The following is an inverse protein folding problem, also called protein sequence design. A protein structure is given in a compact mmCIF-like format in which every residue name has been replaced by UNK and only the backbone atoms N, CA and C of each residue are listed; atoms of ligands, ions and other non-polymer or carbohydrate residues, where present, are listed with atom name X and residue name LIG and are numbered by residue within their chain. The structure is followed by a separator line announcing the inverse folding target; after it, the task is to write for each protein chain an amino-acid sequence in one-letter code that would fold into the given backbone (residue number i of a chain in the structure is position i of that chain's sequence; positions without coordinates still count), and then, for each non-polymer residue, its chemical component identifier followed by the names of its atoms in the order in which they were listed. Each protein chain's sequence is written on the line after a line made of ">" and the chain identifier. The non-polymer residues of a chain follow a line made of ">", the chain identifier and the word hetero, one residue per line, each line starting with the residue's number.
data_IF_880808422824
#
_entry.id   IF_880808422824
#
_cell.length_a   1.000
_cell.length_b   1.000
_cell.length_c   1.000
_cell.angle_alpha   90.00
_cell.angle_beta   90.00
_cell.angle_gamma   90.00
#
_symmetry.space_group_name_H-M   'P 1'
#
loop_
_entity.id
_entity.type
_entity.pdbx_description
1 polymer ?
#
# COMPACT_ATOMS: atom_id res chain seq x y z
N UNK A 1 48.47 -43.97 -21.53
CA UNK A 1 47.15 -44.57 -21.82
C UNK A 1 45.71 -43.66 -20.65
N UNK A 2 45.49 -42.48 -21.22
CA UNK A 2 44.27 -41.82 -20.67
C UNK A 2 43.78 -40.84 -21.91
N UNK A 3 42.58 -40.26 -21.75
CA UNK A 3 41.93 -39.71 -22.84
C UNK A 3 41.15 -40.06 -24.37
N UNK A 4 40.29 -41.56 -23.38
CA UNK A 4 38.60 -41.78 -24.46
C UNK A 4 37.48 -41.17 -23.91
N UNK A 5 37.57 -41.23 -22.25
CA UNK A 5 36.70 -41.08 -21.50
C UNK A 5 36.10 -39.90 -21.26
N UNK A 6 37.45 -39.06 -21.80
CA UNK A 6 36.59 -37.08 -21.15
C UNK A 6 36.33 -37.02 -22.21
N UNK A 7 36.71 -36.76 -23.59
CA UNK A 7 35.62 -36.74 -24.74
C UNK A 7 34.25 -37.04 -25.03
N UNK A 8 33.62 -37.99 -24.32
CA UNK A 8 32.70 -38.68 -24.38
C UNK A 8 31.88 -37.83 -23.15
N UNK A 9 32.28 -37.15 -22.16
CA UNK A 9 32.25 -36.33 -21.05
C UNK A 9 31.36 -35.38 -21.05
N UNK A 10 32.07 -34.50 -22.09
CA UNK A 10 31.85 -32.61 -23.03
C UNK A 10 31.07 -33.06 -23.72
N UNK A 11 31.02 -33.99 -24.75
CA UNK A 11 29.94 -34.03 -26.02
C UNK A 11 28.71 -34.12 -24.68
N UNK A 12 28.58 -35.17 -23.76
CA UNK A 12 27.21 -35.51 -22.88
C UNK A 12 26.65 -34.05 -22.37
N UNK A 13 28.02 -33.07 -22.02
CA UNK A 13 27.32 -32.32 -21.24
C UNK A 13 26.88 -30.63 -22.41
N UNK A 14 27.50 -30.54 -23.25
CA UNK A 14 27.51 -30.06 -24.47
C UNK A 14 25.83 -30.09 -25.24
N UNK A 15 25.27 -31.42 -24.92
CA UNK A 15 24.03 -31.85 -25.82
C UNK A 15 22.84 -31.00 -24.47
N UNK A 16 23.28 -30.64 -23.71
CA UNK A 16 22.51 -30.04 -22.77
C UNK A 16 22.29 -28.17 -22.39
N UNK A 17 22.80 -28.27 -23.39
CA UNK A 17 23.36 -26.50 -23.59
C UNK A 17 22.92 -25.78 -24.97
N UNK A 18 21.78 -25.13 -25.21
CA UNK A 18 21.63 -25.52 -26.93
C UNK A 18 20.74 -26.32 -27.71
N UNK A 19 19.72 -25.67 -28.66
CA UNK A 19 18.70 -26.19 -28.66
C UNK A 19 18.28 -27.60 -29.87
N UNK A 20 18.27 -28.57 -29.34
CA UNK A 20 18.27 -29.64 -30.64
C UNK A 20 16.31 -29.15 -31.36
N UNK A 21 16.47 -29.36 -33.04
CA UNK A 21 15.41 -29.11 -33.50
C UNK A 21 14.25 -30.22 -33.08
N UNK A 22 12.88 -29.92 -33.50
CA UNK A 22 11.81 -30.30 -32.83
C UNK A 22 11.19 -31.91 -32.24
N UNK A 23 10.87 -31.86 -31.18
CA UNK A 23 10.87 -33.47 -30.68
C UNK A 23 9.63 -34.00 -31.70
N UNK A 24 9.49 -34.58 -32.36
CA UNK A 24 8.24 -35.20 -33.07
C UNK A 24 6.89 -35.04 -31.96
N UNK A 25 5.70 -35.50 -32.59
CA UNK A 25 4.33 -35.31 -31.95
C UNK A 25 4.71 -36.26 -31.07
N UNK A 26 4.95 -37.55 -31.72
CA UNK A 26 4.91 -38.52 -31.22
C UNK A 26 5.99 -38.80 -29.81
N UNK A 27 7.12 -38.26 -29.66
CA UNK A 27 7.93 -38.13 -28.51
C UNK A 27 7.81 -37.19 -27.65
N UNK A 28 7.08 -36.28 -27.80
CA UNK A 28 6.45 -35.51 -26.96
C UNK A 28 5.57 -35.90 -26.15
N UNK A 29 4.76 -36.75 -27.25
CA UNK A 29 3.32 -37.49 -26.38
C UNK A 29 3.94 -38.14 -25.32
N UNK A 30 5.08 -38.95 -26.43
CA UNK A 30 5.60 -40.16 -25.02
C UNK A 30 6.27 -39.38 -23.70
N UNK A 31 6.66 -38.54 -23.80
CA UNK A 31 7.87 -37.95 -22.89
C UNK A 31 6.95 -37.43 -21.83
N UNK A 32 5.57 -36.12 -22.05
CA UNK A 32 4.62 -36.25 -21.45
C UNK A 32 3.71 -36.98 -20.56
N UNK A 33 3.41 -38.72 -21.55
CA UNK A 33 2.89 -39.90 -20.97
C UNK A 33 4.11 -40.06 -20.04
N UNK A 34 5.76 -40.31 -19.81
CA UNK A 34 6.15 -40.75 -19.25
C UNK A 34 6.62 -39.79 -17.93
N UNK A 35 6.76 -38.53 -18.14
CA UNK A 35 6.33 -37.66 -16.66
C UNK A 35 4.91 -37.86 -16.15
N UNK A 36 4.15 -37.91 -16.73
CA UNK A 36 2.44 -38.20 -16.09
C UNK A 36 2.14 -38.89 -15.22
N UNK A 37 2.88 -39.95 -15.57
CA UNK A 37 3.05 -41.48 -15.12
C UNK A 37 3.85 -41.64 -13.89
N UNK A 38 5.40 -40.68 -14.14
CA UNK A 38 6.34 -40.31 -13.06
C UNK A 38 6.23 -39.68 -12.02
N UNK A 39 5.01 -38.58 -12.30
CA UNK A 39 4.54 -38.02 -11.06
C UNK A 39 3.09 -38.24 -10.04
N UNK A 40 2.55 -39.07 -11.27
CA UNK A 40 1.43 -39.83 -10.65
C UNK A 40 2.15 -41.27 -9.84
N UNK A 41 2.81 -41.75 -10.02
CA UNK A 41 3.20 -42.87 -9.03
C UNK A 41 4.00 -42.33 -8.60
N UNK A 42 4.64 -41.11 -8.08
CA UNK A 42 5.54 -40.14 -7.08
C UNK A 42 3.89 -39.53 -6.17
N UNK A 43 2.60 -39.26 -6.67
CA UNK A 43 2.20 -38.94 -5.93
C UNK A 43 1.42 -39.73 -5.08
N UNK A 44 1.12 -41.05 -5.91
CA UNK A 44 0.54 -42.27 -4.86
C UNK A 44 1.30 -43.10 -4.27
N UNK A 45 3.22 -42.85 -4.29
CA UNK A 45 3.82 -43.33 -3.45
C UNK A 45 3.94 -42.06 -1.62
N UNK A 46 3.32 -41.04 -2.13
CA UNK A 46 3.59 -40.01 -0.79
C UNK A 46 2.38 -39.84 -0.24
N UNK A 47 1.20 -40.59 -1.05
CA UNK A 47 0.01 -40.42 -0.59
C UNK A 47 -0.78 -41.93 -0.96
N UNK A 48 -0.36 -43.22 0.03
CA UNK A 48 -0.50 -44.44 -0.34
C UNK A 48 -2.64 -44.50 0.09
N UNK A 49 -2.98 -44.86 -0.86
CA UNK A 49 -4.51 -44.70 -0.58
C UNK A 49 -4.96 -46.20 -0.43
N UNK A 50 -5.23 -46.42 1.36
CA UNK A 50 -5.31 -47.25 2.03
C UNK A 50 -6.30 -48.36 1.46
N UNK A 51 -5.27 -49.27 0.35
CA UNK A 51 -6.16 -50.47 0.25
C UNK A 51 -7.30 -51.46 1.17
N UNK A 52 -8.67 -51.02 1.17
CA UNK A 52 -9.29 -52.37 1.69
C UNK A 52 -9.30 -53.41 1.30
N UNK A 53 -7.83 -54.19 1.65
CA UNK A 53 -8.34 -55.53 1.44
C UNK A 53 -9.38 -56.24 2.60
N UNK A 54 -10.16 -56.76 1.77
CA UNK A 54 -11.07 -58.11 2.56
C UNK A 54 -9.66 -58.73 3.35
N UNK A 55 -9.73 -59.40 4.59
CA UNK A 55 -9.89 -60.15 5.24
C UNK A 55 -10.37 -60.17 6.46
N UNK A 56 -10.87 -61.30 6.12
CA UNK A 56 -12.50 -62.24 7.75
C UNK A 56 -12.37 -61.95 8.96
N UNK A 57 -13.04 -61.86 9.54
CA UNK A 57 -13.62 -61.62 10.96
C UNK A 57 -12.53 -62.79 11.79
N UNK A 58 -12.43 -62.98 13.10
CA UNK A 58 -13.63 -62.24 14.62
C UNK A 58 -13.11 -61.64 15.37
N UNK A 59 -14.14 -61.38 15.96
CA UNK A 59 -14.02 -61.27 17.48
C UNK A 59 -13.16 -60.43 18.50
N UNK A 60 -13.82 -59.68 19.23
CA UNK A 60 -13.79 -58.38 20.21
C UNK A 60 -14.69 -57.36 21.05
N UNK A 61 -15.13 -57.40 21.77
CA UNK A 61 -16.10 -56.61 22.35
C UNK A 61 -15.80 -54.95 23.26
N UNK A 62 -16.47 -54.18 22.86
CA UNK A 62 -17.10 -52.98 23.25
C UNK A 62 -16.85 -51.70 23.07
N UNK A 63 -18.30 -51.00 22.91
CA UNK A 63 -18.66 -49.74 23.45
C UNK A 63 -17.41 -48.25 22.99
N UNK A 64 -17.65 -47.25 21.71
CA UNK A 64 -17.57 -46.23 22.36
C UNK A 64 -19.00 -45.35 20.95
N UNK A 65 -19.60 -44.66 21.37
CA UNK A 65 -20.62 -44.12 20.40
C UNK A 65 -19.89 -42.66 20.44
N UNK A 66 -19.79 -42.04 18.69
CA UNK A 66 -19.38 -40.61 18.30
C UNK A 66 -19.19 -40.03 17.12
N UNK A 67 -19.17 -39.67 15.97
CA UNK A 67 -20.54 -39.27 14.99
C UNK A 67 -19.53 -39.70 14.04
N UNK A 68 -20.05 -40.26 12.67
CA UNK A 68 -19.68 -40.45 11.30
C UNK A 68 -18.93 -39.16 10.99
N UNK A 69 -17.98 -39.82 9.93
CA UNK A 69 -17.02 -39.01 9.38
C UNK A 69 -17.72 -38.98 8.08
N UNK A 70 -18.41 -37.77 7.82
CA UNK A 70 -18.85 -37.48 6.43
C UNK A 70 -17.52 -37.57 5.48
N UNK A 71 -17.83 -38.13 4.44
CA UNK A 71 -16.95 -37.73 3.00
C UNK A 71 -16.13 -36.87 2.89
N UNK A 72 -15.05 -37.64 2.46
CA UNK A 72 -13.55 -37.08 1.99
C UNK A 72 -14.02 -35.91 0.80
N UNK A 73 -14.11 -34.58 1.14
CA UNK A 73 -13.22 -34.38 -0.82
C UNK A 73 -12.07 -33.55 -0.37
N UNK A 74 -11.26 -33.74 0.15
CA UNK A 74 -10.18 -32.72 0.65
C UNK A 74 -9.35 -32.70 -0.67
N UNK A 75 -8.85 -34.17 -1.26
CA UNK A 75 -8.02 -34.19 -2.23
C UNK A 75 -8.25 -34.00 -3.63
N UNK A 76 -9.82 -34.03 -3.94
CA UNK A 76 -9.80 -33.51 -5.13
C UNK A 76 -10.21 -32.18 -5.66
N UNK A 77 -10.52 -31.42 -3.87
CA UNK A 77 -11.11 -30.30 -4.54
C UNK A 77 -9.33 -29.18 -4.25
N UNK A 78 -8.56 -29.84 -3.75
CA UNK A 78 -7.18 -29.15 -3.05
C UNK A 78 -6.57 -29.35 -4.62
N UNK A 79 -6.73 -30.23 -5.65
CA UNK A 79 -5.94 -30.54 -7.11
C UNK A 79 -7.01 -29.66 -7.76
N UNK A 80 -8.00 -29.24 -7.54
CA UNK A 80 -9.11 -28.28 -8.78
C UNK A 80 -8.70 -27.14 -8.30
N UNK A 81 -8.08 -26.83 -6.71
CA UNK A 81 -8.08 -25.44 -6.77
C UNK A 81 -6.70 -24.79 -7.28
N UNK A 82 -5.88 -25.83 -7.25
CA UNK A 82 -4.54 -25.65 -7.62
C UNK A 82 -4.43 -25.77 -9.14
N UNK A 83 -5.34 -26.48 -9.78
CA UNK A 83 -5.11 -26.33 -11.58
C UNK A 83 -6.05 -24.82 -12.14
N UNK A 84 -7.09 -24.67 -10.43
CA UNK A 84 -8.04 -23.40 -10.90
C UNK A 84 -7.21 -22.01 -10.88
N UNK A 85 -6.23 -22.25 -9.65
CA UNK A 85 -5.11 -21.55 -9.43
C UNK A 85 -4.00 -21.35 -10.47
N UNK A 86 -3.85 -22.37 -11.32
CA UNK A 86 -2.44 -22.17 -12.35
C UNK A 86 -3.51 -21.75 -13.53
N UNK A 87 -4.37 -21.95 -13.73
CA UNK A 87 -5.13 -21.56 -15.40
C UNK A 87 -6.10 -20.57 -14.96
N UNK A 88 -5.86 -20.21 -13.93
CA UNK A 88 -6.48 -18.24 -13.86
C UNK A 88 -5.32 -17.78 -13.57
N UNK A 89 -4.07 -17.80 -13.38
CA UNK A 89 -3.28 -17.21 -13.72
C UNK A 89 -2.52 -16.73 -14.71
N UNK A 90 -2.58 -15.49 -14.61
CA UNK A 90 -2.60 -14.27 -15.85
C UNK A 90 -1.42 -14.93 -16.87
N UNK A 91 -0.61 -15.68 -16.57
CA UNK A 91 1.19 -16.11 -17.13
C UNK A 91 0.84 -17.09 -18.17
N UNK A 92 -0.29 -18.02 -17.84
CA UNK A 92 -1.06 -19.46 -18.50
C UNK A 92 -2.52 -19.29 -19.52
N UNK A 93 -3.01 -18.06 -19.25
CA UNK A 93 -4.36 -18.00 -19.21
C UNK A 93 -4.67 -17.48 -20.73
N UNK A 94 -3.79 -16.86 -21.38
CA UNK A 94 -3.56 -15.83 -22.10
C UNK A 94 -2.67 -16.86 -23.67
N UNK A 95 -2.86 -17.42 -24.61
CA UNK A 95 -2.35 -17.57 -26.12
C UNK A 95 -1.70 -16.47 -26.19
N UNK A 96 -0.05 -16.54 -26.46
CA UNK A 96 0.71 -15.60 -26.94
C UNK A 96 0.23 -14.98 -28.69
N UNK A 97 -0.51 -13.85 -28.97
CA UNK A 97 -0.58 -13.78 -30.05
C UNK A 97 0.59 -13.36 -30.77
N UNK A 98 0.47 -14.67 -31.88
CA UNK A 98 1.83 -14.44 -32.46
C UNK A 98 2.01 -13.33 -33.43
N UNK A 99 2.96 -12.58 -33.40
CA UNK A 99 3.73 -11.69 -34.44
C UNK A 99 2.84 -10.86 -35.19
N UNK A 100 2.00 -9.92 -34.88
CA UNK A 100 1.29 -9.05 -35.83
C UNK A 100 1.21 -7.80 -35.58
N UNK A 101 2.51 -6.96 -35.77
CA UNK A 101 3.00 -5.25 -35.35
C UNK A 101 2.90 -5.30 -33.82
N UNK A 102 3.82 -4.66 -33.32
CA UNK A 102 3.78 -3.61 -32.00
C UNK A 102 2.70 -2.68 -32.06
N UNK A 103 2.11 -2.81 -31.02
CA UNK A 103 0.59 -1.95 -30.71
C UNK A 103 1.05 -0.37 -30.76
N UNK A 104 0.77 0.05 -31.85
CA UNK A 104 0.61 1.55 -32.05
C UNK A 104 0.07 2.17 -30.89
N UNK A 105 0.64 3.25 -30.08
CA UNK A 105 0.53 4.24 -29.53
C UNK A 105 -1.20 4.27 -28.91
N UNK A 106 -2.15 4.54 -29.97
CA UNK A 106 -3.56 4.69 -30.36
C UNK A 106 -4.40 3.28 -29.67
N UNK A 107 -3.82 1.81 -30.01
CA UNK A 107 -4.03 1.18 -29.94
C UNK A 107 -4.08 0.53 -28.24
N UNK A 108 -2.75 1.31 -27.70
CA UNK A 108 -2.45 1.18 -26.24
C UNK A 108 -3.13 1.85 -25.28
N UNK A 109 -3.73 3.33 -25.84
CA UNK A 109 -4.51 4.30 -24.96
C UNK A 109 -5.95 3.55 -25.02
N UNK A 110 -6.35 2.70 -26.33
CA UNK A 110 -7.54 2.15 -26.35
C UNK A 110 -8.19 1.07 -25.06
N UNK A 111 -7.14 0.11 -24.61
CA UNK A 111 -7.11 -1.33 -24.13
C UNK A 111 -5.57 -1.28 -23.24
N UNK A 112 -5.21 -0.17 -22.36
CA UNK A 112 -4.32 -0.04 -21.38
C UNK A 112 -4.42 -1.55 -20.69
N UNK A 113 -5.35 -1.97 -20.26
CA UNK A 113 -5.50 -3.51 -19.45
C UNK A 113 -5.06 -4.47 -20.43
N UNK A 114 -5.21 -4.53 -21.80
CA UNK A 114 -5.15 -5.29 -22.65
C UNK A 114 -3.65 -5.64 -23.03
N UNK A 115 -3.13 -4.75 -23.44
CA UNK A 115 -1.90 -4.42 -23.79
C UNK A 115 -0.84 -4.92 -22.64
N UNK A 116 -1.27 -4.19 -21.57
CA UNK A 116 -0.54 -5.11 -20.35
C UNK A 116 -0.51 -6.45 -20.48
N UNK A 117 -1.82 -7.17 -20.66
CA UNK A 117 -1.88 -8.48 -20.34
C UNK A 117 -0.57 -8.90 -21.42
N UNK A 118 -0.84 -8.62 -22.76
CA UNK A 118 -0.25 -8.97 -23.98
C UNK A 118 1.30 -8.89 -23.29
N UNK A 119 1.75 -8.12 -22.44
CA UNK A 119 3.20 -7.73 -21.93
C UNK A 119 3.87 -8.79 -21.23
N UNK A 120 2.28 -9.26 -20.28
CA UNK A 120 2.27 -10.32 -19.32
C UNK A 120 2.57 -11.73 -19.91
N UNK A 121 2.23 -12.16 -20.96
CA UNK A 121 1.72 -13.03 -21.84
C UNK A 121 3.23 -13.33 -22.45
N UNK A 122 3.73 -12.16 -23.43
CA UNK A 122 5.08 -12.44 -23.66
C UNK A 122 6.33 -12.67 -22.57
N UNK A 123 6.30 -12.20 -21.14
CA UNK A 123 7.00 -12.27 -20.21
C UNK A 123 7.82 -11.04 -19.98
N UNK A 124 7.16 -9.70 -20.87
CA UNK A 124 8.13 -8.44 -20.74
C UNK A 124 7.52 -7.23 -19.39
N UNK A 125 6.49 -7.74 -18.72
CA UNK A 125 5.65 -6.65 -17.87
C UNK A 125 6.51 -6.70 -16.93
N UNK A 126 6.82 -5.51 -16.42
CA UNK A 126 7.68 -4.99 -15.68
C UNK A 126 6.93 -3.82 -14.34
N UNK A 127 7.53 -3.39 -13.48
CA UNK A 127 7.05 -2.78 -12.54
C UNK A 127 6.13 -0.78 -13.62
N UNK A 128 7.57 -0.68 -13.92
CA UNK A 128 7.35 0.47 -15.03
C UNK A 128 5.80 0.49 -16.03
N UNK A 129 6.61 -0.56 -16.71
CA UNK A 129 5.07 -0.72 -17.53
C UNK A 129 3.79 -1.12 -16.71
N UNK A 130 3.73 -1.57 -15.41
CA UNK A 130 2.31 -1.55 -14.79
C UNK A 130 2.08 0.14 -14.52
N UNK A 131 2.77 0.46 -14.00
CA UNK A 131 2.83 1.92 -13.87
C UNK A 131 2.69 2.71 -15.18
N UNK A 132 2.60 2.56 -16.36
CA UNK A 132 2.65 3.20 -17.32
C UNK A 132 1.02 2.85 -17.65
N UNK A 133 0.50 1.59 -17.48
CA UNK A 133 -0.37 0.90 -17.51
C UNK A 133 -1.63 2.04 -16.51
N UNK A 134 -1.12 1.39 -15.48
CA UNK A 134 -2.10 3.08 -14.07
C UNK A 134 -2.22 4.40 -14.73
N UNK A 135 -1.33 4.79 -15.73
CA UNK A 135 -1.67 6.48 -16.25
C UNK A 135 -2.19 6.69 -17.10
N UNK A 136 -2.73 5.27 -18.05
CA UNK A 136 -3.21 5.45 -19.20
C UNK A 136 -4.72 5.31 -18.96
N UNK A 137 -5.04 4.48 -17.77
CA UNK A 137 -6.23 4.40 -17.01
C UNK A 137 -6.65 5.33 -16.43
N UNK A 138 -5.76 6.68 -15.86
CA UNK A 138 -6.59 8.08 -15.34
C UNK A 138 -6.79 8.62 -16.56
N UNK A 139 -6.56 8.62 -17.63
CA UNK A 139 -6.38 9.46 -18.95
C UNK A 139 -7.32 9.05 -19.15
N UNK A 140 -7.95 7.51 -19.59
CA UNK A 140 -9.01 6.80 -20.19
C UNK A 140 -9.99 6.12 -19.29
N UNK A 141 -10.66 7.07 -18.36
CA UNK A 141 -11.60 6.49 -17.81
C UNK A 141 -13.17 6.21 -18.41
N UNK A 142 -13.23 6.14 -19.80
CA UNK A 142 -14.39 6.27 -20.42
C UNK A 142 -14.40 4.38 -20.89
N UNK A 143 -13.39 3.93 -20.65
CA UNK A 143 -12.97 2.23 -21.52
C UNK A 143 -13.96 1.99 -19.81
N UNK A 144 -15.06 1.50 -20.15
CA UNK A 144 -16.13 0.83 -19.56
C UNK A 144 -15.36 -0.11 -18.62
N UNK A 145 -15.60 -0.77 -17.50
CA UNK A 145 -15.70 -1.75 -16.68
C UNK A 145 -15.45 -3.31 -17.47
N UNK A 146 -14.55 -3.52 -18.29
CA UNK A 146 -14.21 -4.72 -18.86
C UNK A 146 -13.73 -5.68 -18.33
N UNK A 147 -14.46 -6.32 -17.65
CA UNK A 147 -14.14 -7.62 -17.26
C UNK A 147 -12.90 -8.32 -18.27
N UNK A 148 -11.88 -8.42 -18.18
CA UNK A 148 -10.77 -9.53 -18.86
C UNK A 148 -11.29 -10.68 -17.73
N UNK A 149 -12.14 -11.45 -19.22
CA UNK A 149 -12.06 -12.79 -18.60
C UNK A 149 -13.29 -12.71 -16.97
N UNK A 150 -14.03 -11.82 -16.93
CA UNK A 150 -14.91 -11.94 -15.79
C UNK A 150 -13.89 -11.22 -14.63
N UNK A 151 -12.49 -10.81 -14.70
CA UNK A 151 -12.10 -10.16 -13.44
C UNK A 151 -11.72 -8.96 -14.06
N UNK A 152 -11.42 -8.37 -12.49
CA UNK A 152 -11.30 -6.58 -12.58
C UNK A 152 -10.45 -6.17 -13.18
N UNK A 153 -9.75 -4.72 -13.47
CA UNK A 153 -8.40 -4.51 -13.64
C UNK A 153 -7.74 -4.41 -12.81
N UNK A 154 -8.01 -4.04 -11.74
CA UNK A 154 -7.13 -4.16 -10.45
C UNK A 154 -6.72 -5.62 -9.89
N UNK A 155 -7.85 -7.06 -10.42
CA UNK A 155 -7.43 -7.89 -9.77
C UNK A 155 -6.69 -8.05 -10.55
N UNK A 156 -6.48 -7.79 -11.70
CA UNK A 156 -5.03 -8.74 -13.06
C UNK A 156 -3.98 -8.20 -12.77
N UNK A 157 -3.96 -6.56 -12.12
CA UNK A 157 -2.31 -6.01 -11.73
C UNK A 157 -2.14 -7.01 -10.36
N UNK A 158 -2.99 -6.71 -9.48
CA UNK A 158 -2.75 -7.26 -8.37
C UNK A 158 -2.38 -8.87 -8.41
N UNK A 159 -2.95 -10.40 -9.07
CA UNK A 159 -2.65 -11.02 -9.21
C UNK A 159 -0.97 -11.25 -10.05
N UNK A 160 -1.13 -10.52 -11.42
CA UNK A 160 0.44 -10.19 -11.68
C UNK A 160 1.82 -9.83 -10.93
N UNK A 161 1.61 -9.09 -9.85
CA UNK A 161 2.48 -8.50 -8.91
C UNK A 161 2.80 -9.60 -8.18
N UNK A 162 1.35 -10.75 -7.38
CA UNK A 162 1.47 -11.75 -6.78
C UNK A 162 2.44 -13.02 -7.44
N UNK A 163 1.82 -13.36 -8.60
CA UNK A 163 2.47 -14.62 -9.44
C UNK A 163 4.00 -14.38 -9.62
N UNK A 164 4.35 -13.02 -10.31
CA UNK A 164 5.31 -12.95 -10.69
C UNK A 164 6.64 -12.79 -9.17
N UNK A 165 5.86 -12.64 -8.22
CA UNK A 165 6.71 -12.65 -6.63
C UNK A 165 7.16 -11.07 -6.52
N UNK A 166 6.84 -10.10 -7.27
CA UNK A 166 7.55 -8.40 -7.93
C UNK A 166 6.67 -7.72 -6.49
N UNK A 167 5.05 -8.45 -6.03
CA UNK A 167 5.03 -7.81 -4.56
C UNK A 167 6.19 -8.11 -3.18
N UNK A 168 7.21 -8.74 -3.73
CA UNK A 168 8.05 -9.40 -2.27
C UNK A 168 9.26 -8.67 -2.87
N UNK A 169 9.37 -7.81 -3.99
CA UNK A 169 10.91 -7.10 -4.47
C UNK A 169 10.98 -5.72 -3.64
N UNK A 170 12.22 -5.94 -3.56
CA UNK A 170 12.80 -4.45 -3.01
C UNK A 170 12.64 -3.49 -4.07
N UNK A 171 12.01 -3.23 -5.26
CA UNK A 171 11.85 -2.46 -6.47
C UNK A 171 10.61 -1.97 -6.12
N UNK A 172 9.49 -3.08 -5.67
CA UNK A 172 8.17 -2.55 -5.13
C UNK A 172 8.01 -1.82 -3.89
N UNK A 173 9.20 -2.41 -2.80
CA UNK A 173 9.49 -1.11 -1.74
C UNK A 173 9.58 -0.02 -2.28
N UNK A 174 10.57 -0.04 -2.98
CA UNK A 174 11.36 1.38 -3.27
C UNK A 174 10.29 2.18 -4.86
N UNK A 175 8.93 1.79 -4.45
CA UNK A 175 7.97 2.64 -5.32
C UNK A 175 7.88 3.77 -4.44
N UNK A 176 7.66 3.86 -3.20
CA UNK A 176 7.16 4.58 -2.58
C UNK A 176 8.49 5.73 -1.74
N UNK A 177 9.70 5.50 -2.29
CA UNK A 177 10.61 6.33 -2.33
C UNK A 177 11.44 6.57 -3.43
N UNK A 178 10.98 6.59 -4.27
CA UNK A 178 11.10 6.90 -6.20
C UNK A 178 11.37 8.58 -5.90
N UNK A 179 12.55 9.22 -5.87
CA UNK A 179 12.28 10.94 -5.82
C UNK A 179 11.57 11.31 -7.14
N UNK A 180 10.95 12.24 -6.76
CA UNK A 180 9.92 13.37 -7.93
C UNK A 180 10.91 13.87 -9.19
N UNK A 181 12.02 12.81 -9.57
CA UNK A 181 12.97 13.74 -10.53
C UNK A 181 12.68 13.44 -12.01
N UNK A 182 11.93 12.27 -12.04
CA UNK A 182 11.06 12.10 -13.36
C UNK A 182 9.86 11.85 -12.36
N UNK A 183 8.24 12.14 -12.43
CA UNK A 183 7.43 11.98 -11.48
C UNK A 183 6.42 11.30 -11.54
N UNK A 184 6.90 9.88 -11.48
CA UNK A 184 6.19 8.80 -11.61
C UNK A 184 5.78 7.56 -10.51
N UNK A 185 7.39 7.88 -9.07
CA UNK A 185 6.88 6.89 -8.38
C UNK A 185 5.92 6.75 -6.94
N UNK A 186 5.63 8.31 -6.73
CA UNK A 186 4.65 7.92 -5.33
C UNK A 186 3.22 7.52 -6.30
N UNK A 187 2.82 8.19 -7.00
CA UNK A 187 1.66 8.54 -7.85
C UNK A 187 1.43 7.01 -8.47
N UNK A 188 2.15 6.00 -8.41
CA UNK A 188 1.55 4.90 -8.99
C UNK A 188 1.41 4.09 -8.16
N UNK A 189 2.05 4.27 -7.22
CA UNK A 189 1.17 3.13 -5.58
C UNK A 189 -0.12 3.85 -5.13
N UNK A 190 0.03 4.99 -5.56
CA UNK A 190 -1.40 5.38 -5.15
C UNK A 190 -2.18 5.23 -6.32
N UNK A 191 -2.33 5.56 -7.19
CA UNK A 191 -3.31 4.86 -8.86
C UNK A 191 -3.64 3.88 -8.58
N UNK A 192 -2.09 2.73 -7.69
CA UNK A 192 -3.06 0.96 -7.78
C UNK A 192 -4.02 0.98 -6.37
N UNK A 193 -3.12 1.30 -5.54
CA UNK A 193 -4.25 1.74 -4.24
C UNK A 193 -5.74 1.97 -4.09
N UNK A 194 -5.96 2.84 -5.26
CA UNK A 194 -7.07 4.00 -5.54
C UNK A 194 -8.12 2.72 -6.47
N UNK A 195 -7.51 2.26 -7.05
CA UNK A 195 -8.05 1.25 -8.61
C UNK A 195 -8.67 0.36 -7.67
N UNK A 196 -7.46 -0.44 -6.51
CA UNK A 196 -8.22 -1.71 -5.77
C UNK A 196 -9.32 -1.18 -4.91
N UNK A 197 -9.38 -0.47 -4.40
CA UNK A 197 -10.21 -0.33 -3.47
C UNK A 197 -11.73 -0.01 -4.59
N UNK A 198 -11.75 0.73 -5.38
CA UNK A 198 -12.70 1.50 -6.32
C UNK A 198 -13.36 0.32 -6.84
N UNK A 199 -12.48 -0.82 -7.23
CA UNK A 199 -13.37 -2.36 -7.53
C UNK A 199 -13.67 -3.73 -6.89
N UNK A 200 -13.24 -2.90 -5.54
CA UNK A 200 -13.74 -3.85 -4.39
C UNK A 200 -12.62 -4.95 -3.80
N UNK A 201 -11.11 -4.89 -4.55
CA UNK A 201 -10.10 -5.56 -3.72
C UNK A 201 -9.10 -5.01 -2.76
N UNK A 202 -9.44 -4.70 -2.02
CA UNK A 202 -9.11 -4.44 -0.74
C UNK A 202 -8.07 -5.44 -0.20
N UNK A 203 -8.26 -7.03 -0.32
CA UNK A 203 -7.40 -7.63 0.12
C UNK A 203 -5.73 -7.82 -0.11
N UNK A 204 -5.09 -7.20 -1.59
CA UNK A 204 -4.00 -7.09 -1.91
C UNK A 204 -3.34 -5.97 -1.33
N UNK A 205 -4.21 -4.52 -1.13
CA UNK A 205 -3.76 -3.92 -0.12
C UNK A 205 -2.90 -4.36 1.49
N UNK A 206 -4.36 -4.66 1.87
CA UNK A 206 -3.74 -5.60 3.30
C UNK A 206 -3.12 -6.43 3.45
N UNK A 207 -2.38 -7.60 2.45
CA UNK A 207 -1.91 -8.06 2.66
C UNK A 207 -0.08 -7.77 1.80
N UNK A 208 0.04 -6.70 2.00
CA UNK A 208 1.01 -5.64 1.86
C UNK A 208 1.52 -5.30 3.10
N UNK A 209 0.32 -4.95 3.86
CA UNK A 209 0.40 -3.74 4.95
C UNK A 209 0.77 -5.16 6.06
N UNK A 210 0.24 -6.44 5.90
CA UNK A 210 0.09 -7.17 7.20
C UNK A 210 1.55 -7.83 7.57
N UNK A 211 2.32 -7.87 6.30
CA UNK A 211 3.24 -8.57 6.29
C UNK A 211 4.65 -7.99 7.43
N UNK A 212 4.90 -8.49 8.61
CA UNK A 212 6.14 -7.96 9.38
C UNK A 212 7.23 -7.90 8.94
N UNK A 213 7.64 -6.45 9.66
CA UNK A 213 8.97 -5.69 9.32
C UNK A 213 9.85 -6.59 8.99
N UNK A 214 9.91 -7.74 9.90
CA UNK A 214 11.12 -8.71 9.66
C UNK A 214 10.89 -9.54 8.70
N UNK A 215 10.27 -9.89 8.23
CA UNK A 215 9.67 -10.52 7.17
C UNK A 215 9.92 -10.04 5.91
N UNK A 216 9.93 -8.67 5.88
CA UNK A 216 10.03 -7.61 4.73
C UNK A 216 11.48 -7.15 4.63
N UNK A 217 12.25 -6.98 5.64
CA UNK A 217 13.83 -7.10 6.00
C UNK A 217 14.38 -8.12 5.00
N UNK A 218 14.12 -9.48 5.67
CA UNK A 218 14.53 -10.52 4.82
C UNK A 218 14.25 -10.50 3.60
N UNK A 219 13.50 -9.99 3.38
CA UNK A 219 12.86 -10.68 1.72
C UNK A 219 13.62 -9.50 0.92
N UNK A 220 13.78 -8.33 1.09
CA UNK A 220 14.10 -6.88 0.45
C UNK A 220 15.80 -7.08 0.29
N UNK A 221 15.97 -7.07 1.43
CA UNK A 221 17.56 -6.94 2.33
C UNK A 221 17.50 -5.23 2.11
N UNK A 222 16.15 -4.63 2.54
CA UNK A 222 16.24 -2.99 2.97
C UNK A 222 16.52 -2.96 4.23
N UNK A 223 16.60 -1.42 4.76
CA UNK A 223 16.74 -1.32 5.88
C UNK A 223 15.20 -1.23 6.71
N UNK A 224 15.34 -1.40 8.09
CA UNK A 224 14.09 -1.60 8.31
C UNK A 224 13.32 -0.23 8.32
N UNK A 225 14.03 0.94 8.69
CA UNK A 225 13.56 2.01 8.55
C UNK A 225 12.75 2.42 6.96
N UNK A 226 13.21 1.91 6.11
CA UNK A 226 12.72 1.58 4.71
C UNK A 226 11.38 0.99 4.46
N UNK A 227 11.36 0.09 5.04
CA UNK A 227 10.33 -0.89 5.10
C UNK A 227 8.89 -0.24 6.12
N UNK A 228 9.10 0.35 7.45
CA UNK A 228 8.64 1.03 8.08
C UNK A 228 8.17 2.27 7.60
N UNK A 229 8.66 3.37 6.67
CA UNK A 229 8.08 4.08 5.98
C UNK A 229 7.41 4.09 4.88
N UNK A 230 7.56 2.63 4.13
CA UNK A 230 6.77 1.92 3.25
C UNK A 230 5.75 1.80 3.40
N UNK A 231 5.61 1.15 4.84
CA UNK A 231 4.39 0.31 5.61
C UNK A 231 3.48 1.96 5.61
N UNK A 232 3.80 2.88 6.28
CA UNK A 232 3.59 4.24 6.62
C UNK A 232 2.69 4.92 5.33
N UNK A 233 3.65 4.77 4.33
CA UNK A 233 2.85 5.43 2.84
C UNK A 233 1.97 4.48 2.51
N UNK A 234 1.91 3.40 2.63
CA UNK A 234 0.89 2.76 1.82
C UNK A 234 -0.49 2.54 2.69
N UNK A 235 -0.37 2.99 3.94
CA UNK A 235 -1.42 2.91 4.83
C UNK A 235 -2.25 3.82 4.41
N UNK A 236 -1.08 5.29 4.72
CA UNK A 236 -1.44 6.61 4.01
C UNK A 236 -2.37 6.88 2.93
N UNK A 237 -1.94 6.13 1.64
CA UNK A 237 -2.70 5.82 0.63
C UNK A 237 -3.85 5.22 0.82
N UNK A 238 -3.88 4.20 2.12
CA UNK A 238 -5.26 3.24 2.02
C UNK A 238 -6.28 4.21 2.40
N UNK A 239 -6.32 5.03 3.49
CA UNK A 239 -6.91 5.50 4.78
C UNK A 239 -7.36 6.79 3.32
N UNK A 240 -6.07 7.45 2.78
CA UNK A 240 -6.33 8.73 1.66
C UNK A 240 -7.68 8.44 0.84
N UNK A 241 -7.47 7.26 0.16
CA UNK A 241 -8.15 6.80 -1.01
C UNK A 241 -9.48 6.62 -0.57
N UNK A 242 -9.81 6.12 0.70
CA UNK A 242 -10.99 5.78 1.43
C UNK A 242 -12.18 6.92 1.93
N UNK A 243 -11.20 7.61 3.18
CA UNK A 243 -11.70 8.88 3.64
C UNK A 243 -11.97 9.87 2.39
N UNK A 244 -11.74 9.90 1.09
CA UNK A 244 -12.04 10.59 0.35
C UNK A 244 -13.68 10.04 -0.59
N UNK A 245 -14.03 9.10 -0.62
CA UNK A 245 -15.47 8.09 -0.47
C UNK A 245 -15.99 8.84 0.41
N UNK A 246 -15.52 8.27 1.90
CA UNK A 246 -16.39 8.90 2.84
C UNK A 246 -15.45 8.55 3.88
N UNK A 247 -15.44 9.55 5.04
CA UNK A 247 -14.62 9.77 6.13
C UNK A 247 -14.92 8.60 7.17
N UNK A 248 -16.31 7.66 7.45
CA UNK A 248 -15.98 6.47 8.09
C UNK A 248 -15.64 5.18 7.33
N UNK A 249 -15.33 5.26 5.97
CA UNK A 249 -14.80 4.08 5.54
C UNK A 249 -13.55 4.28 5.88
N UNK A 250 -12.82 5.25 5.74
CA UNK A 250 -11.46 5.97 5.91
C UNK A 250 -11.05 5.94 7.27
N UNK A 251 -11.82 5.78 8.27
CA UNK A 251 -11.45 5.61 9.76
C UNK A 251 -11.73 4.22 10.02
N UNK A 252 -13.14 3.37 9.53
CA UNK A 252 -13.05 1.83 9.57
C UNK A 252 -11.11 1.28 8.65
N UNK A 253 -11.25 1.95 8.06
CA UNK A 253 -10.03 1.64 7.80
C UNK A 253 -8.42 1.72 8.28
N UNK A 254 -8.20 3.07 8.82
CA UNK A 254 -7.41 3.22 9.91
C UNK A 254 -7.58 2.24 11.37
N UNK A 255 -8.63 1.99 11.96
CA UNK A 255 -9.20 0.72 12.90
C UNK A 255 -8.64 -0.09 12.99
N UNK A 256 -8.99 -1.00 11.50
CA UNK A 256 -8.38 -1.71 11.56
C UNK A 256 -7.46 -1.90 11.19
N UNK A 257 -6.03 -1.25 10.63
CA UNK A 257 -4.84 -1.29 11.25
C UNK A 257 -4.24 -0.96 12.16
N UNK A 258 -4.98 -0.05 13.38
CA UNK A 258 -5.25 -0.39 14.35
C UNK A 258 -4.96 -1.12 15.48
N UNK A 259 -6.46 -2.25 15.03
CA UNK A 259 -6.29 -3.76 15.78
C UNK A 259 -5.29 -4.49 15.55
N UNK A 260 -4.54 -4.61 14.57
CA UNK A 260 -3.46 -4.78 13.67
C UNK A 260 -2.33 -4.88 14.99
N UNK A 261 -1.72 -3.53 14.82
CA UNK A 261 -0.42 -3.31 15.98
C UNK A 261 -0.83 -3.30 16.84
N UNK A 262 -1.83 -2.71 17.53
CA UNK A 262 -2.66 -3.54 18.95
C UNK A 262 -2.14 -4.91 18.85
N UNK A 263 -2.75 -6.33 18.28
CA UNK A 263 -2.13 -8.00 17.81
C UNK A 263 -1.14 -7.68 17.91
N UNK A 264 0.05 -7.08 17.36
CA UNK A 264 1.82 -7.01 17.44
C UNK A 264 1.99 -7.02 18.80
N UNK A 265 1.91 -6.10 19.63
CA UNK A 265 1.53 -5.55 20.98
C UNK A 265 2.80 -4.69 21.33
N UNK A 266 3.72 -4.25 19.53
CA UNK A 266 5.14 -3.49 19.58
C UNK A 266 4.97 -2.05 19.29
N UNK A 267 5.05 -1.54 20.88
CA UNK A 267 5.00 0.05 20.40
C UNK A 267 5.59 0.74 19.21
N UNK A 268 6.56 0.43 18.78
CA UNK A 268 6.94 0.55 17.54
C UNK A 268 6.24 0.47 16.58
N UNK A 269 5.24 -0.28 16.62
CA UNK A 269 4.28 -0.16 15.17
C UNK A 269 3.22 0.38 15.16
N UNK A 270 2.62 1.29 16.19
CA UNK A 270 1.96 2.62 16.29
C UNK A 270 2.81 3.71 15.48
N UNK A 271 3.91 3.80 15.38
CA UNK A 271 4.58 4.81 14.55
C UNK A 271 4.01 4.78 12.97
N UNK A 272 3.55 3.69 12.84
CA UNK A 272 3.03 3.33 10.93
C UNK A 272 1.86 4.03 11.03
N UNK A 273 1.01 4.13 11.90
CA UNK A 273 0.02 4.70 12.04
C UNK A 273 0.19 6.16 12.07
N UNK A 274 0.71 6.95 12.66
CA UNK A 274 0.70 8.62 12.58
C UNK A 274 1.02 9.40 11.88
N UNK A 275 1.11 9.05 10.33
CA UNK A 275 0.80 10.22 9.06
C UNK A 275 -0.44 9.29 8.55
N UNK A 276 -1.13 8.51 8.95
CA UNK A 276 -2.61 8.15 8.29
C UNK A 276 -3.83 9.11 9.24
N UNK A 277 -3.38 8.36 10.55
CA UNK A 277 -4.15 9.02 11.71
C UNK A 277 -3.86 10.43 11.73
N UNK A 278 -3.02 11.76 11.13
CA UNK A 278 -2.84 13.03 11.22
C UNK A 278 -3.54 13.51 9.90
N UNK A 279 -3.63 12.72 8.88
CA UNK A 279 -4.38 13.12 7.69
C UNK A 279 -6.06 13.04 8.23
N UNK A 280 -6.12 11.82 8.82
CA UNK A 280 -7.97 11.66 9.42
C UNK A 280 -8.70 12.84 10.21
N UNK A 281 -7.27 13.33 11.34
CA UNK A 281 -7.56 14.52 12.15
C UNK A 281 -7.82 15.59 11.55
N UNK A 282 -6.69 16.25 10.37
CA UNK A 282 -7.12 17.23 9.52
C UNK A 282 -8.36 17.02 8.87
N UNK A 283 -8.49 15.88 8.08
CA UNK A 283 -10.05 16.01 7.58
C UNK A 283 -11.33 16.42 8.15
N UNK A 284 -11.07 15.37 9.97
CA UNK A 284 -12.17 16.25 10.56
C UNK A 284 -12.42 17.29 10.93
N UNK A 285 -10.83 18.33 11.26
CA UNK A 285 -10.81 19.48 11.75
C UNK A 285 -11.44 20.64 10.24
N UNK A 286 -11.02 20.04 9.12
CA UNK A 286 -11.25 20.91 8.11
C UNK A 286 -12.75 20.64 7.08
N UNK A 287 -13.69 19.43 8.09
CA UNK A 287 -14.69 19.60 7.25
C UNK A 287 -15.49 18.82 8.84
N UNK A 288 -16.72 20.24 9.42
CA UNK A 288 -16.79 19.84 10.60
C UNK A 288 -18.42 19.20 10.39
N UNK A 289 -19.03 18.99 8.91
CA UNK A 289 -20.33 19.05 8.95
C UNK A 289 -20.65 17.28 8.51
N UNK A 290 -19.58 16.68 8.34
CA UNK A 290 -19.88 15.08 8.19
C UNK A 290 -20.03 14.59 9.44
N UNK A 291 -21.53 13.55 9.05
CA UNK A 291 -22.21 12.47 9.75
C UNK A 291 -21.02 11.87 10.08
N UNK A 292 -20.32 11.54 10.94
CA UNK A 292 -19.48 10.15 11.21
C UNK A 292 -20.04 9.58 12.41
N UNK A 293 -19.92 8.47 11.82
CA UNK A 293 -20.44 7.17 13.13
C UNK A 293 -20.22 7.65 14.55
N UNK A 294 -21.02 7.92 15.47
CA UNK A 294 -20.28 8.03 16.70
C UNK A 294 -19.65 6.81 17.66
N UNK A 295 -19.66 6.00 17.67
CA UNK A 295 -18.80 4.73 18.11
C UNK A 295 -17.73 4.90 17.24
N UNK A 296 -17.69 4.81 16.19
CA UNK A 296 -16.25 4.62 15.20
C UNK A 296 -15.42 6.09 15.95
N UNK A 297 -15.77 6.75 15.84
CA UNK A 297 -15.49 8.56 16.30
C UNK A 297 -14.90 8.28 17.94
N UNK A 298 -15.46 7.73 18.94
CA UNK A 298 -14.72 7.40 19.79
C UNK A 298 -13.70 6.48 20.55
N UNK A 299 -14.03 5.46 19.49
CA UNK A 299 -12.79 4.50 19.20
C UNK A 299 -11.46 4.61 18.71
N UNK A 300 -12.01 5.73 17.86
CA UNK A 300 -10.70 6.65 17.04
C UNK A 300 -9.70 7.88 17.71
N UNK A 301 -10.77 8.52 18.46
CA UNK A 301 -10.05 9.20 19.95
C UNK A 301 -9.65 8.37 20.81
N UNK A 302 -10.22 7.17 21.33
CA UNK A 302 -9.26 6.92 22.53
C UNK A 302 -8.28 6.28 21.78
N UNK A 303 -8.25 5.86 21.24
CA UNK A 303 -6.96 5.02 19.63
C UNK A 303 -5.77 5.94 20.07
N UNK A 304 -5.94 7.34 19.55
CA UNK A 304 -5.02 8.38 19.77
C UNK A 304 -3.80 8.69 20.73
N UNK A 305 -3.71 8.23 21.87
CA UNK A 305 -3.64 8.39 23.24
C UNK A 305 -2.35 6.98 22.78
N UNK A 306 -2.36 5.84 21.79
CA UNK A 306 -1.30 4.84 21.75
C UNK A 306 -0.34 5.34 20.82
N UNK A 307 -0.84 5.96 19.64
CA UNK A 307 0.17 6.27 18.80
C UNK A 307 0.68 8.06 18.54
N UNK A 308 -0.33 8.56 19.25
CA UNK A 308 0.43 9.58 19.44
C UNK A 308 1.33 10.32 20.63
N UNK A 309 1.82 9.51 21.23
CA UNK A 309 2.38 9.71 23.23
C UNK A 309 2.06 11.26 23.34
N UNK A 310 2.79 11.98 23.26
CA UNK A 310 2.71 13.20 24.34
C UNK A 310 1.97 14.06 23.40
N UNK A 311 2.05 13.91 22.28
CA UNK A 311 0.68 14.52 21.08
C UNK A 311 -0.33 14.25 21.46
N UNK A 312 -0.72 13.40 21.86
CA UNK A 312 -2.15 12.83 22.36
C UNK A 312 -3.09 13.70 22.58
N UNK A 313 -2.65 14.51 23.74
CA UNK A 313 -3.52 15.42 24.55
C UNK A 313 -3.82 16.86 23.27
N UNK A 314 -2.98 17.07 22.97
CA UNK A 314 -3.52 17.99 21.71
C UNK A 314 -4.11 17.94 20.44
N UNK A 315 -4.11 16.52 20.35
CA UNK A 315 -5.09 16.22 19.67
C UNK A 315 -6.37 15.38 19.74
N UNK A 316 -6.49 15.08 21.21
CA UNK A 316 -7.34 14.60 21.93
C UNK A 316 -8.49 15.91 22.07
N UNK A 317 -7.99 17.12 22.09
CA UNK A 317 -8.54 18.15 22.22
C UNK A 317 -9.01 19.03 21.06
N UNK A 318 -8.50 18.59 20.14
CA UNK A 318 -9.24 19.04 18.63
C UNK A 318 -10.23 18.34 18.38
N UNK A 319 -10.19 16.63 18.72
CA UNK A 319 -11.16 15.89 18.40
C UNK A 319 -12.50 16.38 18.97
N UNK A 320 -12.70 16.78 20.51
CA UNK A 320 -13.36 17.11 21.26
C UNK A 320 -14.11 18.01 20.92
N UNK A 321 -13.40 19.03 20.19
CA UNK A 321 -14.45 20.54 19.82
C UNK A 321 -14.97 19.92 18.20
N UNK A 322 -14.59 18.85 17.94
CA UNK A 322 -14.87 18.37 16.44
C UNK A 322 -15.81 17.26 16.62
N UNK A 323 -16.64 17.27 17.81
CA UNK A 323 -17.11 15.71 18.53
C UNK A 323 -18.87 15.72 17.59
N UNK A 324 -19.12 14.62 17.28
CA UNK A 324 -20.06 14.81 16.12
C UNK A 324 -21.19 15.22 16.99
N UNK A 325 -21.31 14.21 18.18
CA UNK A 325 -22.62 14.30 19.49
C UNK A 325 -22.70 15.01 20.44
N UNK A 326 -21.23 15.65 21.17
CA UNK A 326 -21.09 16.35 22.39
C UNK A 326 -19.53 17.24 21.95
N UNK A 327 -19.95 18.35 21.65
CA UNK A 327 -18.81 19.15 21.07
C UNK A 327 -18.10 20.03 22.41
N UNK A 328 -17.54 19.56 23.31
CA UNK A 328 -16.72 20.14 24.55
C UNK A 328 -15.42 21.31 24.22
N UNK A 329 -15.18 21.85 24.87
CA UNK A 329 -13.79 22.69 24.68
C UNK A 329 -13.07 22.58 26.26
N UNK A 330 -13.41 21.61 27.27
CA UNK A 330 -12.49 21.54 28.53
C UNK A 330 -11.55 20.37 28.09
N UNK A 331 -11.29 19.72 27.20
CA UNK A 331 -10.05 19.19 27.55
C UNK A 331 -9.36 20.01 27.18
N UNK A 332 -9.58 21.32 26.01
CA UNK A 332 -8.59 21.85 25.36
C UNK A 332 -8.18 22.57 26.16
N UNK A 333 -9.26 23.41 27.17
CA UNK A 333 -8.72 24.37 28.08
C UNK A 333 -7.59 24.06 28.90
N UNK A 334 -8.24 22.57 29.74
CA UNK A 334 -6.86 21.74 30.45
C UNK A 334 -5.31 21.82 30.12
N UNK A 335 -5.76 21.58 28.82
CA UNK A 335 -4.30 21.30 28.04
C UNK A 335 -3.61 22.90 28.23
N UNK A 336 -4.14 23.89 27.79
CA UNK A 336 -3.81 24.77 27.38
C UNK A 336 -3.08 25.94 29.09
N UNK A 337 -3.91 25.72 29.78
CA UNK A 337 -3.66 25.62 31.03
C UNK A 337 -2.30 25.12 32.09
N UNK A 338 -1.92 23.77 31.43
CA UNK A 338 -0.97 23.01 31.32
C UNK A 338 0.38 23.39 31.29
N UNK A 339 1.31 23.78 31.92
CA UNK A 339 2.49 24.27 31.82
C UNK A 339 3.52 23.52 31.21
N UNK A 340 3.03 22.01 31.19
CA UNK A 340 4.14 20.91 30.27
C UNK A 340 3.43 20.35 29.30
N UNK A 341 1.86 21.14 29.13
CA UNK A 341 1.18 21.02 27.76
C UNK A 341 1.38 22.07 26.42
N UNK A 342 0.52 22.89 26.70
CA UNK A 342 0.97 23.61 25.20
C UNK A 342 2.31 23.94 25.15
N UNK A 343 2.62 24.82 26.47
CA UNK A 343 3.99 25.63 26.11
C UNK A 343 5.14 24.68 25.78
N UNK A 344 5.35 23.44 26.01
CA UNK A 344 5.96 22.80 26.15
C UNK A 344 5.86 22.26 24.20
N UNK A 345 5.12 22.65 23.46
CA UNK A 345 4.88 22.59 21.96
C UNK A 345 5.44 23.85 21.61
N UNK A 346 5.58 25.07 22.27
CA UNK A 346 5.19 26.26 21.63
C UNK A 346 6.35 26.56 20.23
N UNK A 347 7.90 25.74 20.34
CA UNK A 347 8.86 25.48 19.55
C UNK A 347 8.91 24.55 19.25
N UNK A 348 7.90 24.23 18.66
CA UNK A 348 8.17 22.66 18.03
C UNK A 348 7.86 23.38 16.13
N UNK A 349 7.83 22.00 14.99
CA UNK A 349 7.86 22.34 13.88
C UNK A 349 6.40 23.65 13.44
N UNK A 350 6.99 24.35 12.49
CA UNK A 350 6.07 25.22 11.89
C UNK A 350 4.31 24.86 11.77
N UNK A 351 4.32 23.38 11.34
CA UNK A 351 2.93 22.53 10.96
C UNK A 351 1.84 22.67 12.07
N UNK A 352 3.03 22.17 13.53
CA UNK A 352 2.17 21.71 14.71
C UNK A 352 1.90 23.13 15.40
N UNK A 353 2.78 24.31 15.65
CA UNK A 353 2.25 25.57 16.00
C UNK A 353 1.04 25.98 15.33
N UNK A 354 0.89 25.83 13.81
CA UNK A 354 0.02 26.39 13.15
C UNK A 354 -1.59 25.40 13.97
N UNK A 355 -0.97 23.69 14.10
CA UNK A 355 -2.41 23.04 14.57
C UNK A 355 -2.49 23.97 16.28
N UNK A 356 -1.83 24.31 16.86
CA UNK A 356 -2.12 24.54 18.41
C UNK A 356 -2.90 26.22 18.07
N UNK A 357 -2.55 26.67 16.75
CA UNK A 357 -2.89 28.37 16.84
C UNK A 357 -4.51 27.56 16.44
N UNK A 358 -4.87 27.29 15.49
CA UNK A 358 -5.88 26.38 15.25
C UNK A 358 -6.86 25.83 16.30
N UNK A 359 -6.54 24.81 17.03
CA UNK A 359 -6.58 24.68 18.55
C UNK A 359 -7.31 25.65 19.15
N UNK A 360 -6.26 26.39 19.60
CA UNK A 360 -6.80 28.01 20.29
C UNK A 360 -8.06 28.55 19.96
N UNK A 361 -7.78 29.00 18.69
CA UNK A 361 -8.89 29.57 18.45
C UNK A 361 -10.14 28.87 17.80
N UNK A 362 -10.00 27.55 17.62
CA UNK A 362 -11.49 26.74 18.14
C UNK A 362 -12.09 26.76 19.84
N UNK A 363 -11.03 26.70 20.74
CA UNK A 363 -11.41 26.82 21.77
C UNK A 363 -12.14 28.11 22.35
N UNK A 364 -11.39 28.89 21.65
CA UNK A 364 -12.16 30.56 21.70
C UNK A 364 -13.65 30.70 21.34
N UNK A 365 -13.68 30.43 20.39
CA UNK A 365 -14.93 30.13 19.34
C UNK A 365 -15.94 29.18 20.22
N UNK A 366 -15.66 28.62 20.43
CA UNK A 366 -17.14 27.48 21.52
C UNK A 366 -16.69 27.86 22.59
N UNK A 367 -15.67 28.32 23.18
CA UNK A 367 -16.34 29.11 24.56
C UNK A 367 -17.00 30.35 24.37
N UNK A 368 -16.98 30.98 23.64
CA UNK A 368 -17.83 32.08 23.44
C UNK A 368 -19.17 31.98 22.63
N UNK A 369 -19.40 30.70 22.16
CA UNK A 369 -20.26 30.07 21.66
C UNK A 369 -21.41 29.49 23.20
N UNK A 370 -20.79 28.99 24.34
CA UNK A 370 -21.02 28.85 25.43
C UNK A 370 -21.36 30.07 26.34
N UNK A 371 -21.12 31.05 26.52
CA UNK A 371 -20.71 32.40 27.09
C UNK A 371 -19.51 32.56 27.98
N UNK A 372 -18.69 31.47 28.02
CA UNK A 372 -17.89 31.40 29.34
C UNK A 372 -16.41 32.16 28.43
N UNK A 373 -16.66 33.90 28.64
CA UNK A 373 -16.07 34.53 28.20
C UNK A 373 -14.59 34.82 28.95
N UNK A 374 -14.66 34.37 30.12
CA UNK A 374 -13.52 34.71 30.79
C UNK A 374 -12.33 33.24 30.48
N UNK A 375 -12.94 32.40 29.86
CA UNK A 375 -11.63 31.36 29.55
C UNK A 375 -11.42 31.35 28.27
N UNK A 376 -12.62 32.10 27.53
CA UNK A 376 -12.09 32.04 26.15
C UNK A 376 -10.97 33.37 26.41
N UNK A 377 -11.01 34.00 27.19
CA UNK A 377 -9.65 35.14 27.37
C UNK A 377 -8.56 34.62 27.03
N UNK A 378 -8.44 33.15 28.38
CA UNK A 378 -7.37 32.53 28.45
C UNK A 378 -6.94 31.91 27.03
N UNK A 379 -7.03 31.06 26.55
CA UNK A 379 -7.17 30.94 25.31
C UNK A 379 -6.21 31.56 24.45
N UNK A 380 -7.25 33.56 24.12
CA UNK A 380 -6.70 33.94 23.33
C UNK A 380 -5.22 34.90 24.04
N UNK A 381 -5.11 35.25 24.87
CA UNK A 381 -4.01 35.43 25.54
C UNK A 381 -2.53 34.49 25.47
N UNK A 382 -2.82 32.81 25.93
CA UNK A 382 -2.05 32.08 24.94
C UNK A 382 -1.67 32.30 24.02
N UNK A 383 -2.28 32.22 22.93
CA UNK A 383 -2.18 32.66 21.15
C UNK A 383 -0.99 34.33 21.52
N UNK A 384 -1.33 34.85 22.12
CA UNK A 384 -0.57 36.56 21.92
C UNK A 384 0.70 35.94 22.74
N UNK A 385 0.84 35.41 23.40
CA UNK A 385 1.64 35.49 24.45
C UNK A 385 2.74 34.48 23.30
N UNK A 386 2.47 33.15 23.00
CA UNK A 386 3.48 31.81 22.47
C UNK A 386 3.27 31.77 20.81
N UNK A 387 2.80 32.86 19.87
CA UNK A 387 2.39 32.44 18.46
C UNK A 387 1.98 34.03 18.15
N UNK A 388 2.37 35.31 18.53
CA UNK A 388 2.38 36.33 17.77
C UNK A 388 2.93 36.63 16.57
N UNK A 389 3.92 36.04 16.34
CA UNK A 389 4.60 35.71 14.92
C UNK A 389 3.82 35.39 13.75
N UNK A 390 2.86 34.53 14.84
CA UNK A 390 1.83 33.52 13.29
C UNK A 390 0.38 34.66 13.16
N UNK A 391 -0.28 34.99 14.05
CA UNK A 391 -1.54 35.75 15.22
C UNK A 391 -1.48 37.42 14.47
N UNK A 392 -0.16 37.82 14.96
CA UNK A 392 0.13 39.06 14.70
C UNK A 392 1.13 39.03 13.67
N UNK A 393 0.32 39.18 12.29
CA UNK A 393 1.18 39.60 11.22
C UNK A 393 2.07 40.84 11.75
N UNK A 394 3.45 40.97 11.86
CA UNK A 394 4.81 41.95 11.77
C UNK A 394 4.08 43.04 10.16
N UNK A 395 3.82 43.94 10.75
CA UNK A 395 4.20 44.70 9.72
C UNK A 395 6.01 44.74 9.14
N UNK A 396 5.31 45.25 7.58
CA UNK A 396 6.80 44.59 6.66
C UNK A 396 7.71 44.98 7.27
N UNK A 397 8.92 44.44 7.89
CA UNK A 397 10.19 44.55 8.36
C UNK A 397 10.63 44.51 7.11
N UNK A 398 11.79 45.42 6.50
CA UNK A 398 12.27 45.15 5.15
C UNK A 398 13.10 44.32 5.27
N UNK A 399 12.54 43.83 3.92
CA UNK A 399 13.60 42.39 3.78
C UNK A 399 15.08 42.51 3.68
N UNK A 400 16.14 42.05 4.72
CA UNK A 400 17.02 42.20 4.06
C UNK A 400 17.52 41.75 2.72
N UNK A 401 18.17 42.92 1.49
CA UNK A 401 18.28 43.06 0.46
C UNK A 401 19.45 42.06 -0.15
N UNK A 402 20.12 41.13 0.51
CA UNK A 402 21.21 39.86 0.19
C UNK A 402 20.42 38.94 -1.00
N UNK A 403 19.10 38.54 -1.23
CA UNK A 403 18.68 37.88 -1.88
C UNK A 403 18.67 38.44 -3.26
N UNK A 404 18.09 39.84 -3.30
CA UNK A 404 17.93 40.55 -4.60
C UNK A 404 19.17 40.50 -4.94
N UNK A 405 20.11 41.23 -4.67
CA UNK A 405 21.50 41.45 -5.34
C UNK A 405 22.30 40.11 -5.38
N UNK A 406 21.76 38.87 -4.88
CA UNK A 406 22.53 37.61 -5.18
C UNK A 406 21.92 36.99 -7.09
N UNK A 407 20.31 37.42 -6.72
CA UNK A 407 19.87 36.84 -8.12
C UNK A 407 20.31 38.38 -9.04
N UNK A 408 20.03 39.26 -8.63
CA UNK A 408 20.80 40.67 -10.16
C UNK A 408 21.90 40.08 -10.46
N UNK A 409 23.12 39.91 -9.65
CA UNK A 409 24.04 39.36 -10.23
C UNK A 409 24.40 38.07 -10.77
N UNK A 410 23.50 36.85 -10.44
CA UNK A 410 23.66 36.13 -11.64
C UNK A 410 22.39 36.19 -12.44
N UNK A 411 21.77 37.68 -12.82
CA UNK A 411 20.99 37.71 -13.91
C UNK A 411 21.94 38.31 -14.81
N UNK A 412 22.91 39.35 -14.29
CA UNK A 412 23.86 39.92 -14.92
C UNK A 412 25.12 38.69 -15.34
N UNK A 413 25.35 37.89 -14.65
CA UNK A 413 26.20 36.94 -15.00
C UNK A 413 26.07 35.93 -16.61
N UNK A 414 24.52 35.61 -16.41
CA UNK A 414 23.77 34.96 -17.31
C UNK A 414 23.72 35.91 -18.82
N UNK A 415 23.31 37.23 -18.65
CA UNK A 415 23.51 37.94 -19.37
C UNK A 415 24.89 38.32 -20.25
N UNK A 416 25.34 37.95 -19.74
CA UNK A 416 26.96 38.52 -20.21
C UNK A 416 27.65 37.04 -20.66
N UNK A 417 27.19 36.28 -20.53
CA UNK A 417 27.38 34.59 -20.86
C UNK A 417 25.80 35.03 -22.84
N UNK A 418 25.69 35.51 -22.71
CA UNK A 418 24.15 35.20 -23.72
C UNK A 418 24.88 36.37 -24.72
N UNK A 419 25.66 37.10 -24.54
CA UNK A 419 26.36 38.42 -25.72
C UNK A 419 27.09 37.90 -26.35
N UNK A 420 28.57 36.65 -25.37
CA UNK A 420 29.55 36.07 -26.23
C UNK A 420 29.03 35.10 -27.02
N UNK A 421 27.68 34.57 -27.29
CA UNK A 421 26.86 33.64 -28.08
C UNK A 421 26.72 34.22 -29.20
N UNK A 422 26.43 35.14 -29.45
CA UNK A 422 26.22 35.99 -30.54
C UNK A 422 27.62 36.09 -31.35
N UNK A 423 27.72 35.50 -32.68
CA UNK A 423 28.59 35.67 -33.57
C UNK A 423 28.66 36.63 -34.15
N UNK A 424 29.75 37.47 -34.63
CA UNK A 424 29.78 38.89 -34.62
C UNK A 424 30.08 38.09 -36.50
#
# INVERSE_FOLDING_TARGET
>A
MQSAASKRALSFLAAKLHPQLPLSARESQQLLTLLTTSFRAHLDREHPVPHYKNAQKPSGSHAQRSPSPSRVPASYASATRHIDSIVTNPLFAVKPRRRASDPTAVDVLRDPVGWFIDQIATGAATLPKAATCLDLLEIAPETSSRLYNGKSRAFVLAEWLRSSGLDKSREFVELHSSKPKQGFGNMALQRLVTLLFAEGEAAAPWRWFIRSQDQRVRETALDANKVATFRQHLLWKMVFSQANLSLDVGLAVFMQAFRMAEMEGIESSYTVLRPAGAHLVNRIVATPDYTIEPQLYQSFLISSRQWLGNWSQAVESMLWLNHPTQKTATPALEYIRDPSGAVSHAHATQSRRHFLVQLCLGVARQLLEEERYTEAQVAMQFIKDHFSDIVLSKPPVAVPQTSSRAKERKEKENLELLDRLIPT
#
